data_IF_902543556577
#
_entry.id   IF_902543556577
#
_cell.length_a   1.000
_cell.length_b   1.000
_cell.length_c   1.000
_cell.angle_alpha   90.00
_cell.angle_beta   90.00
_cell.angle_gamma   90.00
#
_symmetry.space_group_name_H-M   'P 1'
#
loop_
_entity.id
_entity.type
_entity.pdbx_description
1 polymer ?
#
# COMPACT_ATOMS: atom_id res chain seq x y z
N UNK A 1 -16.07 24.54 -33.90
CA UNK A 1 -15.48 23.21 -34.15
C UNK A 1 -14.63 22.62 -33.05
N UNK A 2 -15.28 22.01 -32.02
CA UNK A 2 -14.63 21.34 -31.09
C UNK A 2 -13.79 19.94 -31.50
N UNK A 3 -12.86 20.17 -31.23
CA UNK A 3 -12.03 18.44 -31.82
C UNK A 3 -12.29 17.51 -30.32
N UNK A 4 -13.00 16.70 -30.57
CA UNK A 4 -12.83 15.74 -29.53
C UNK A 4 -11.69 14.51 -29.52
N UNK A 5 -11.06 14.60 -28.80
CA UNK A 5 -9.92 14.09 -28.78
C UNK A 5 -10.66 12.59 -27.81
N UNK A 6 -10.74 11.46 -28.74
CA UNK A 6 -11.43 10.37 -28.60
C UNK A 6 -9.79 9.95 -28.30
N UNK A 7 -9.70 9.86 -26.64
CA UNK A 7 -8.74 9.17 -26.31
C UNK A 7 -8.94 7.21 -27.13
N UNK A 8 -8.13 6.82 -27.70
CA UNK A 8 -8.17 5.66 -28.33
C UNK A 8 -7.65 4.52 -27.19
N UNK A 9 -8.75 4.00 -26.00
CA UNK A 9 -8.33 3.18 -25.16
C UNK A 9 -7.72 1.95 -25.98
N UNK A 10 -6.72 1.65 -26.17
CA UNK A 10 -6.01 0.33 -26.72
C UNK A 10 -6.34 -0.60 -25.86
N UNK A 11 -7.18 -1.35 -25.78
CA UNK A 11 -7.74 -2.74 -25.42
C UNK A 11 -6.54 -3.61 -25.36
N UNK A 12 -5.36 -3.44 -23.93
CA UNK A 12 -4.18 -4.13 -23.92
C UNK A 12 -4.41 -5.06 -23.56
N UNK A 13 -3.96 -6.29 -24.58
CA UNK A 13 -3.72 -7.60 -24.14
C UNK A 13 -3.30 -8.30 -23.29
N UNK A 14 -4.49 -8.94 -22.10
CA UNK A 14 -3.75 -9.67 -20.48
C UNK A 14 -2.00 -10.16 -21.02
N UNK A 15 -1.55 -10.02 -22.12
CA UNK A 15 -0.60 -11.06 -22.48
C UNK A 15 1.01 -10.16 -22.01
N UNK A 16 1.28 -9.05 -21.54
CA UNK A 16 2.64 -8.75 -21.69
C UNK A 16 2.69 -9.39 -19.92
N UNK A 17 3.74 -9.79 -20.58
CA UNK A 17 5.09 -10.93 -19.38
C UNK A 17 5.50 -9.15 -18.39
N UNK A 18 5.32 -8.53 -18.32
CA UNK A 18 5.55 -7.74 -17.49
C UNK A 18 4.72 -6.62 -16.81
N UNK A 19 3.17 -6.65 -17.23
CA UNK A 19 1.85 -6.54 -16.63
C UNK A 19 1.87 -6.67 -15.02
N UNK A 20 1.50 -5.32 -14.44
CA UNK A 20 1.23 -5.37 -13.06
C UNK A 20 0.00 -4.94 -12.77
N UNK A 21 -1.00 -5.41 -11.98
CA UNK A 21 -1.94 -4.38 -11.57
C UNK A 21 -2.37 -3.79 -10.21
N UNK A 22 -1.32 -3.80 -9.91
CA UNK A 22 -0.67 -3.49 -8.50
C UNK A 22 -1.29 -1.31 -9.31
N UNK A 23 -0.71 -0.44 -9.97
CA UNK A 23 -0.64 0.47 -10.02
C UNK A 23 -2.01 1.09 -10.57
N UNK A 24 -3.32 -0.15 -11.03
CA UNK A 24 -4.54 0.56 -11.24
C UNK A 24 -5.39 0.05 -10.21
N UNK A 25 -4.85 -0.44 -9.09
CA UNK A 25 -5.86 -1.12 -7.69
C UNK A 25 -5.25 -0.48 -6.46
N UNK A 26 -3.98 -0.49 -6.47
CA UNK A 26 -3.46 -0.03 -5.23
C UNK A 26 -2.60 0.97 -4.95
N UNK A 27 -2.99 1.13 -3.49
CA UNK A 27 -1.64 2.43 -3.11
C UNK A 27 -0.95 1.50 -1.45
N UNK A 28 0.29 1.82 -1.53
CA UNK A 28 1.18 2.05 -0.40
C UNK A 28 1.06 3.26 0.00
N UNK A 29 0.96 3.24 1.68
CA UNK A 29 1.47 4.36 2.64
C UNK A 29 2.69 3.65 3.25
N UNK A 30 3.79 4.54 3.22
CA UNK A 30 4.33 3.51 4.15
C UNK A 30 4.96 4.25 5.47
N UNK A 31 5.71 4.20 6.27
CA UNK A 31 5.91 4.44 7.59
C UNK A 31 6.20 6.16 7.82
N UNK A 32 7.20 6.26 6.92
CA UNK A 32 7.44 7.77 6.26
C UNK A 32 6.43 8.73 6.08
N UNK A 33 5.20 8.36 5.52
CA UNK A 33 4.27 9.09 4.81
C UNK A 33 4.76 8.99 2.99
N UNK A 34 5.23 8.40 2.96
CA UNK A 34 5.56 8.31 1.06
C UNK A 34 4.59 6.98 1.08
N UNK A 35 3.90 7.93 -0.64
CA UNK A 35 3.12 7.05 -1.49
C UNK A 35 3.86 6.39 -2.56
N UNK A 36 3.55 4.81 -2.44
CA UNK A 36 4.14 4.04 -3.61
C UNK A 36 2.98 3.41 -4.43
N UNK A 37 3.44 2.79 -5.19
CA UNK A 37 2.31 1.76 -6.24
C UNK A 37 1.86 0.45 -5.48
N UNK A 38 3.08 -0.10 -4.92
CA UNK A 38 3.45 -1.51 -4.08
C UNK A 38 4.74 -1.33 -3.13
N UNK A 39 4.20 -2.56 -2.49
CA UNK A 39 5.88 -2.04 -1.01
C UNK A 39 6.86 -2.28 -1.84
N UNK A 40 7.67 -2.58 -3.04
CA UNK A 40 8.46 -2.75 -3.47
C UNK A 40 8.99 -2.10 -4.76
N UNK A 41 8.02 -0.86 -4.70
CA UNK A 41 8.16 0.28 -5.40
C UNK A 41 8.94 1.42 -4.84
N UNK A 42 9.73 2.63 -5.46
CA UNK A 42 9.92 3.75 -5.18
C UNK A 42 9.23 4.50 -4.73
N UNK A 43 9.36 5.44 -3.61
CA UNK A 43 7.96 6.91 -3.41
C UNK A 43 7.73 7.23 -4.63
N UNK A 44 6.46 7.38 -5.20
CA UNK A 44 6.13 8.74 -5.73
C UNK A 44 7.04 9.58 -5.91
N UNK A 45 7.43 10.78 -6.56
CA UNK A 45 8.52 12.10 -6.73
C UNK A 45 7.55 12.91 -6.36
N UNK A 46 6.09 13.36 -6.80
CA UNK A 46 5.09 14.39 -6.29
C UNK A 46 4.62 14.54 -5.13
N UNK A 47 4.04 15.62 -4.82
CA UNK A 47 3.69 16.10 -3.42
C UNK A 47 1.82 15.96 -3.89
N UNK A 48 1.24 15.02 -2.88
CA UNK A 48 0.39 15.00 -2.81
C UNK A 48 -0.69 15.04 -1.55
N UNK A 49 -2.14 15.68 -1.88
CA UNK A 49 -2.95 16.33 -0.53
C UNK A 49 -3.39 15.31 -0.07
N UNK A 50 -3.44 13.80 -0.82
CA UNK A 50 -4.38 12.64 -0.63
C UNK A 50 -3.49 11.64 -1.17
N UNK A 51 -4.26 10.32 -0.22
CA UNK A 51 -3.79 8.92 -1.05
C UNK A 51 -4.71 8.68 -2.50
N UNK A 52 -5.80 9.18 -2.79
CA UNK A 52 -6.70 9.58 -3.99
C UNK A 52 -6.29 10.61 -4.62
N UNK A 53 -5.64 11.50 -4.41
CA UNK A 53 -4.85 12.74 -5.30
C UNK A 53 -3.12 11.97 -5.79
N UNK A 54 -2.85 10.95 -5.22
CA UNK A 54 -1.56 10.30 -5.53
C UNK A 54 -1.70 9.61 -6.04
N UNK A 55 -2.99 8.55 -5.86
CA UNK A 55 -2.99 7.56 -7.06
C UNK A 55 -3.97 8.00 -8.74
N UNK A 56 -4.67 9.24 -8.60
CA UNK A 56 -4.88 9.80 -9.73
C UNK A 56 -4.08 10.49 -10.44
N UNK A 57 -3.02 11.20 -10.19
CA UNK A 57 -1.93 11.43 -10.81
C UNK A 57 -1.19 11.40 -11.94
N UNK A 58 -0.71 12.23 -12.54
CA UNK A 58 0.16 12.21 -14.15
C UNK A 58 1.25 11.39 -13.85
N UNK A 59 1.40 11.06 -12.39
CA UNK A 59 2.84 10.11 -12.41
C UNK A 59 2.82 8.89 -12.27
N UNK A 60 1.30 8.82 -11.47
CA UNK A 60 0.71 7.09 -11.15
C UNK A 60 -0.10 6.37 -12.86
N UNK A 61 -0.71 7.49 -13.61
CA UNK A 61 -0.97 7.18 -15.23
C UNK A 61 0.48 6.79 -16.57
N UNK A 62 1.35 7.54 -15.85
CA UNK A 62 2.45 7.27 -16.25
C UNK A 62 3.13 5.81 -16.32
N UNK A 63 3.20 5.50 -15.16
CA UNK A 63 3.40 4.10 -14.48
C UNK A 63 2.23 3.10 -15.18
N UNK A 64 1.13 3.17 -15.40
CA UNK A 64 0.03 2.90 -15.94
C UNK A 64 0.45 2.69 -17.29
N UNK A 65 0.58 3.73 -17.64
CA UNK A 65 0.72 3.76 -19.15
C UNK A 65 1.97 2.57 -19.86
N UNK A 66 2.85 2.73 -18.86
CA UNK A 66 4.32 1.82 -19.09
C UNK A 66 3.89 0.15 -18.96
N UNK A 67 3.16 0.20 -17.77
CA UNK A 67 2.66 -1.24 -17.50
C UNK A 67 1.84 -1.60 -19.03
N UNK A 68 1.16 -0.84 -19.43
CA UNK A 68 0.45 -1.14 -20.56
C UNK A 68 1.11 -1.66 -21.90
N UNK A 69 2.14 -0.76 -22.08
CA UNK A 69 3.02 -1.02 -23.11
C UNK A 69 3.92 -2.32 -23.31
N UNK A 70 3.98 -2.44 -22.25
CA UNK A 70 4.82 -3.71 -21.34
C UNK A 70 5.97 -3.66 -21.49
N UNK A 71 6.28 -2.88 -20.33
CA UNK A 71 7.88 -1.47 -19.98
C UNK A 71 8.11 -2.71 -18.90
N UNK A 72 9.32 -3.36 -19.15
CA UNK A 72 10.36 -3.99 -18.51
C UNK A 72 10.70 -2.72 -17.03
N UNK A 73 10.33 -2.69 -15.80
CA UNK A 73 10.07 -1.74 -14.74
C UNK A 73 11.61 -2.29 -14.01
N UNK A 74 12.67 -1.68 -13.93
CA UNK A 74 13.44 -1.98 -12.46
C UNK A 74 13.38 -2.50 -11.49
N UNK A 75 12.18 -1.22 -11.13
CA UNK A 75 11.75 -1.84 -9.48
C UNK A 75 10.75 -3.09 -9.27
N UNK A 76 10.34 -3.35 -10.58
CA UNK A 76 9.58 -4.81 -10.62
C UNK A 76 10.46 -5.79 -10.15
N UNK A 77 11.84 -5.84 -10.80
CA UNK A 77 12.59 -7.30 -10.79
C UNK A 77 12.96 -8.40 -9.93
N UNK A 78 12.40 -7.91 -8.75
CA UNK A 78 12.15 -8.65 -7.40
C UNK A 78 11.08 -9.83 -8.39
N UNK A 79 10.14 -8.70 -8.29
CA UNK A 79 8.66 -10.06 -8.99
C UNK A 79 8.97 -10.61 -10.12
N UNK A 80 10.07 -10.07 -10.71
CA UNK A 80 10.40 -11.20 -12.56
C UNK A 80 11.37 -11.78 -12.08
N UNK A 81 11.88 -11.67 -10.95
CA UNK A 81 12.79 -13.06 -10.50
C UNK A 81 12.25 -13.81 -10.19
N UNK A 82 11.26 -13.66 -9.29
CA UNK A 82 9.99 -14.74 -8.52
C UNK A 82 9.43 -15.71 -9.72
N UNK A 83 9.04 -14.69 -10.67
CA UNK A 83 8.67 -15.90 -11.99
C UNK A 83 9.17 -16.21 -12.82
N UNK A 84 10.49 -15.50 -13.36
CA UNK A 84 11.47 -16.32 -14.17
C UNK A 84 11.86 -17.76 -13.39
N UNK A 85 11.84 -18.03 -11.63
CA UNK A 85 12.32 -18.84 -11.27
C UNK A 85 11.44 -20.06 -10.84
N UNK A 86 10.22 -19.69 -11.25
CA UNK A 86 8.98 -20.60 -11.27
C UNK A 86 8.20 -20.16 -9.26
N UNK A 87 8.36 -19.49 -8.89
CA UNK A 87 8.24 -18.65 -7.98
C UNK A 87 7.07 -17.92 -7.58
N UNK A 88 5.81 -17.94 -7.12
CA UNK A 88 4.85 -16.97 -6.84
C UNK A 88 4.84 -15.67 -6.29
N UNK A 89 5.06 -14.71 -6.88
CA UNK A 89 5.15 -13.50 -7.05
C UNK A 89 4.05 -12.58 -6.62
N UNK A 90 4.25 -11.86 -5.93
CA UNK A 90 3.52 -10.18 -5.42
C UNK A 90 2.56 -9.89 -6.62
N UNK A 91 3.55 -9.40 -8.07
CA UNK A 91 2.72 -9.50 -9.20
C UNK A 91 1.51 -10.31 -9.68
N UNK A 92 1.97 -11.90 -9.60
CA UNK A 92 1.04 -13.00 -9.89
C UNK A 92 0.21 -12.71 -9.02
N UNK A 93 -0.04 -12.93 -7.78
CA UNK A 93 -1.21 -12.67 -6.60
C UNK A 93 -2.17 -11.54 -7.26
N UNK A 94 -1.86 -10.20 -7.33
CA UNK A 94 -2.64 -9.15 -7.59
C UNK A 94 -3.01 -9.20 -9.02
N UNK A 95 -2.46 -9.66 -10.09
CA UNK A 95 -2.79 -10.29 -11.56
C UNK A 95 -4.07 -11.35 -11.49
N UNK A 96 -4.09 -12.19 -9.92
CA UNK A 96 -5.05 -13.43 -10.58
C UNK A 96 -5.99 -12.88 -9.41
N UNK A 97 -5.86 -11.56 -8.81
CA UNK A 97 -7.30 -11.11 -8.16
C UNK A 97 -7.78 -9.85 -8.82
N UNK A 98 -7.03 -9.79 -9.67
CA UNK A 98 -7.67 -8.59 -11.06
C UNK A 98 -6.89 -9.09 -12.22
N UNK A 99 -7.46 -9.78 -13.00
CA UNK A 99 -7.28 -10.43 -14.28
C UNK A 99 -7.37 -10.43 -15.57
N UNK A 100 -8.51 -8.82 -15.57
CA UNK A 100 -9.14 -8.03 -16.75
C UNK A 100 -8.15 -7.24 -16.63
N UNK A 101 -7.30 -6.25 -17.30
CA UNK A 101 -6.98 -4.68 -17.25
C UNK A 101 -7.89 -4.20 -16.24
N UNK A 102 -7.64 -3.71 -15.15
CA UNK A 102 -8.88 -3.50 -13.91
C UNK A 102 -9.05 -1.57 -14.86
N UNK A 103 -10.67 -1.53 -14.32
CA UNK A 103 -10.78 -0.15 -14.08
C UNK A 103 -10.03 0.47 -13.03
N UNK A 104 -9.33 1.49 -13.55
CA UNK A 104 -8.31 2.42 -12.32
C UNK A 104 -9.20 2.79 -11.30
N UNK A 105 -9.23 1.83 -10.58
CA UNK A 105 -10.32 2.61 -9.29
C UNK A 105 -9.28 1.84 -7.92
N UNK A 106 -9.27 2.23 -6.96
CA UNK A 106 -8.55 2.46 -6.02
C UNK A 106 -9.26 0.86 -5.01
N UNK A 107 -8.97 0.06 -4.82
CA UNK A 107 -9.08 -1.28 -4.24
C UNK A 107 -8.43 -1.52 -3.06
N UNK A 108 -7.44 -1.03 -3.29
CA UNK A 108 -6.80 -1.70 -1.67
C UNK A 108 -5.59 -0.98 -1.55
N UNK A 109 -5.70 -1.00 0.04
CA UNK A 109 -4.39 -0.19 0.36
C UNK A 109 -3.67 -0.44 1.65
N UNK A 110 -2.49 -0.22 1.39
CA UNK A 110 -1.64 -0.87 2.79
C UNK A 110 -0.99 0.50 3.17
N UNK A 111 -1.54 0.51 4.73
CA UNK A 111 -1.52 1.59 5.09
C UNK A 111 -0.05 1.29 6.75
N UNK A 112 0.26 2.00 6.14
CA UNK A 112 1.61 1.86 7.79
C UNK A 112 1.46 3.56 8.23
N UNK A 113 0.98 3.70 9.55
CA UNK A 113 0.85 5.01 10.40
C UNK A 113 2.25 5.46 10.86
N UNK A 114 3.50 4.28 11.21
CA UNK A 114 4.76 4.78 11.82
C UNK A 114 5.54 3.31 11.74
N UNK A 115 6.57 3.75 12.15
CA UNK A 115 7.82 2.05 12.31
C UNK A 115 8.03 1.97 13.63
N UNK A 116 6.67 2.99 14.57
CA UNK A 116 6.50 2.46 16.28
C UNK A 116 6.42 1.22 16.74
N UNK A 117 7.50 0.72 16.98
CA UNK A 117 7.86 -0.79 16.91
C UNK A 117 8.30 -1.27 18.71
N UNK A 118 8.26 -2.04 19.78
CA UNK A 118 8.42 -2.80 20.87
C UNK A 118 9.38 -3.95 20.87
N UNK A 119 9.82 -4.74 18.69
CA UNK A 119 10.51 -5.59 18.72
C UNK A 119 11.81 -5.15 18.01
N UNK A 120 12.90 -6.05 18.04
CA UNK A 120 13.82 -6.11 17.01
C UNK A 120 14.21 -6.74 16.21
N UNK A 121 13.43 -6.78 15.32
CA UNK A 121 13.35 -8.32 14.22
C UNK A 121 14.51 -8.50 13.45
N UNK A 122 14.87 -9.48 13.34
CA UNK A 122 16.46 -9.52 12.25
C UNK A 122 15.49 -9.76 10.82
N UNK A 123 14.22 -9.62 10.50
CA UNK A 123 14.13 -9.30 8.95
C UNK A 123 13.24 -7.90 9.32
N UNK A 124 13.69 -7.21 9.82
CA UNK A 124 13.06 -5.99 9.90
C UNK A 124 14.30 -4.77 10.09
N UNK A 125 14.05 -3.84 9.11
CA UNK A 125 15.03 -2.38 9.01
C UNK A 125 14.63 -1.30 9.88
N UNK A 126 15.27 -0.19 9.87
CA UNK A 126 14.70 0.55 10.55
C UNK A 126 13.56 1.97 10.09
N UNK A 127 13.40 1.51 8.56
CA UNK A 127 12.00 1.96 7.90
C UNK A 127 10.83 1.22 8.66
N UNK A 128 10.65 -0.01 9.23
CA UNK A 128 9.92 -1.06 10.09
C UNK A 128 10.02 -0.69 11.01
N UNK A 129 10.73 -0.34 12.09
CA UNK A 129 11.10 -0.94 13.35
C UNK A 129 12.22 0.40 14.47
N UNK A 130 11.10 1.37 15.01
CA UNK A 130 12.24 2.50 15.63
C UNK A 130 12.94 1.94 16.73
N UNK A 131 13.03 0.58 17.12
CA UNK A 131 13.85 0.09 17.53
C UNK A 131 15.59 0.02 16.95
N UNK A 132 15.27 -1.02 15.37
CA UNK A 132 16.30 -0.61 14.47
C UNK A 132 16.97 0.68 13.90
N UNK A 133 15.68 1.54 13.75
CA UNK A 133 16.08 3.40 14.02
C UNK A 133 17.05 3.89 14.65
N UNK A 134 16.56 3.75 15.89
CA UNK A 134 17.71 3.75 17.68
C UNK A 134 18.79 3.18 17.31
N UNK A 135 18.54 2.52 17.28
CA UNK A 135 20.26 1.17 17.10
C UNK A 135 20.94 1.81 16.32
N UNK A 136 20.55 2.15 14.76
CA UNK A 136 21.50 2.46 13.94
C UNK A 136 22.04 3.87 14.13
N UNK A 137 21.17 5.07 14.79
CA UNK A 137 21.72 6.07 15.09
C UNK A 137 22.71 6.01 16.11
N UNK A 138 22.53 5.04 17.45
CA UNK A 138 23.78 4.59 18.09
C UNK A 138 25.09 4.25 17.16
N UNK A 139 25.08 3.69 16.47
CA UNK A 139 26.10 2.70 15.72
C UNK A 139 26.35 3.74 14.29
N UNK A 140 25.80 5.07 14.10
CA UNK A 140 26.12 5.54 13.09
C UNK A 140 26.06 4.81 11.62
N UNK A 141 25.25 4.12 11.30
CA UNK A 141 24.43 3.40 10.03
C UNK A 141 23.17 3.89 9.91
N UNK A 142 22.76 5.11 10.51
CA UNK A 142 20.99 5.29 10.50
C UNK A 142 21.14 6.12 8.47
N UNK A 143 20.36 6.07 7.92
CA UNK A 143 19.83 6.87 6.65
C UNK A 143 19.46 8.30 7.10
N UNK A 144 19.09 8.47 7.86
CA UNK A 144 18.50 9.54 8.18
C UNK A 144 17.57 9.49 9.22
N UNK A 145 17.19 10.76 9.67
CA UNK A 145 15.67 10.67 10.18
C UNK A 145 14.44 10.81 9.41
N UNK A 146 13.87 9.57 9.82
CA UNK A 146 12.39 8.81 9.69
C UNK A 146 11.69 9.91 9.92
N UNK A 147 11.03 11.31 8.98
CA UNK A 147 10.23 12.00 9.29
C UNK A 147 8.72 11.07 8.99
N UNK A 148 7.96 11.13 10.48
CA UNK A 148 6.54 10.51 10.13
C UNK A 148 5.88 12.11 9.76
N UNK A 149 5.43 12.05 8.40
CA UNK A 149 4.27 12.58 8.11
C UNK A 149 2.70 12.09 8.44
N UNK A 150 2.30 12.88 10.02
CA UNK A 150 0.77 12.82 9.75
C UNK A 150 -0.18 14.10 9.15
N UNK A 151 -1.39 13.71 9.19
CA UNK A 151 -2.50 12.87 8.89
C UNK A 151 -2.50 12.79 7.49
N UNK A 152 -3.20 11.79 6.96
CA UNK A 152 -3.45 11.54 5.40
C UNK A 152 -4.54 11.41 5.19
N UNK A 153 -5.30 12.30 4.32
CA UNK A 153 -6.74 12.19 4.12
C UNK A 153 -6.92 10.85 3.44
N UNK A 154 -8.07 10.27 4.01
CA UNK A 154 -8.58 9.22 3.46
C UNK A 154 -9.41 9.31 2.69
N UNK A 155 -9.90 10.41 2.21
CA UNK A 155 -10.56 10.29 0.79
C UNK A 155 -10.15 8.77 -0.12
N UNK A 156 -11.72 9.03 -0.93
CA UNK A 156 -11.79 7.85 -1.71
C UNK A 156 -11.20 6.53 -1.60
N UNK A 157 -11.42 6.07 -0.54
CA UNK A 157 -11.06 4.53 0.15
C UNK A 157 -12.95 3.69 0.18
N UNK A 158 -13.44 4.61 0.03
CA UNK A 158 -15.03 4.19 0.21
C UNK A 158 -14.85 2.59 -1.05
N UNK A 159 -14.38 2.26 -1.71
CA UNK A 159 -14.38 1.15 -3.05
C UNK A 159 -13.29 0.47 -2.82
N UNK A 160 -12.69 0.13 -1.35
CA UNK A 160 -11.64 -0.50 -0.77
C UNK A 160 -12.51 -1.85 -0.84
N UNK A 161 -11.56 -2.89 -1.77
CA UNK A 161 -11.80 -4.54 -1.43
C UNK A 161 -10.64 -5.23 -0.40
N UNK A 162 -9.88 -4.40 -0.06
CA UNK A 162 -8.73 -4.77 1.07
C UNK A 162 -8.67 -3.75 1.91
N UNK A 163 -8.04 -3.72 3.40
CA UNK A 163 -6.80 -2.62 3.40
C UNK A 163 -6.17 -3.95 4.46
N UNK A 164 -5.04 -3.86 4.43
CA UNK A 164 -3.75 -4.08 5.18
C UNK A 164 -3.13 -3.13 6.23
N UNK A 165 -2.93 -3.19 7.75
CA UNK A 165 -2.49 -2.32 8.09
C UNK A 165 -1.26 -3.11 8.89
N UNK A 166 -0.34 -1.99 8.88
CA UNK A 166 1.14 -2.48 8.30
C UNK A 166 1.85 -1.46 9.56
N UNK A 167 3.44 -1.37 9.26
CA UNK A 167 4.25 -0.35 9.59
C UNK A 167 5.42 -1.46 11.21
N UNK A 168 5.32 -0.31 12.47
CA UNK A 168 6.02 -1.49 13.10
C UNK A 168 4.97 -2.14 13.63
N UNK A 169 4.69 -1.79 15.04
CA UNK A 169 3.73 -2.68 15.74
C UNK A 169 2.26 -1.98 15.69
N UNK A 170 1.43 -2.52 14.70
CA UNK A 170 0.20 -1.66 14.99
C UNK A 170 -0.51 -1.40 16.39
N UNK A 171 -0.42 -2.75 16.96
CA UNK A 171 -1.38 -2.47 18.05
C UNK A 171 -0.85 -1.67 19.30
N UNK A 172 0.15 -1.44 19.42
CA UNK A 172 1.33 -0.22 20.05
C UNK A 172 1.20 1.40 19.50
N UNK A 173 0.52 1.69 18.57
CA UNK A 173 0.66 2.70 17.60
C UNK A 173 -0.52 4.05 17.74
N UNK A 174 -0.08 4.73 18.41
CA UNK A 174 -1.12 5.99 19.09
C UNK A 174 -1.48 5.99 17.68
N UNK A 175 -1.61 6.38 16.34
CA UNK A 175 -2.16 6.58 15.74
C UNK A 175 -3.49 5.95 15.11
N UNK A 176 -3.94 4.94 15.62
CA UNK A 176 -4.57 4.22 15.59
C UNK A 176 -6.14 4.24 16.69
N UNK A 177 -6.41 5.60 17.09
CA UNK A 177 -7.45 5.98 17.53
C UNK A 177 -8.61 5.70 17.07
N UNK A 178 -9.49 5.85 18.44
CA UNK A 178 -10.98 5.32 18.42
C UNK A 178 -11.52 6.26 17.19
N UNK A 179 -11.47 7.30 16.86
CA UNK A 179 -11.63 8.09 15.93
C UNK A 179 -11.32 7.55 14.07
N UNK A 180 -9.78 7.18 14.27
CA UNK A 180 -9.34 6.62 13.29
C UNK A 180 -10.08 5.28 13.06
N UNK A 181 -10.56 4.74 13.68
CA UNK A 181 -11.70 3.31 13.21
C UNK A 181 -13.09 3.78 13.42
N UNK A 182 -13.45 5.12 13.83
CA UNK A 182 -14.62 5.65 13.11
C UNK A 182 -14.72 6.13 11.83
N UNK A 183 -13.39 6.41 11.25
CA UNK A 183 -13.64 7.18 9.77
C UNK A 183 -13.35 5.75 9.12
N UNK A 184 -12.57 4.78 9.13
CA UNK A 184 -12.20 3.86 8.78
C UNK A 184 -14.49 3.05 8.57
N UNK A 185 -14.74 2.81 9.84
CA UNK A 185 -15.67 2.48 9.53
C UNK A 185 -16.84 2.68 8.78
N UNK A 186 -16.96 4.19 9.12
CA UNK A 186 -17.92 5.13 7.72
C UNK A 186 -17.61 5.31 6.55
N UNK A 187 -16.07 4.95 5.84
CA UNK A 187 -16.10 4.49 4.47
C UNK A 187 -16.13 3.64 4.22
N UNK A 188 -16.19 2.72 4.86
CA UNK A 188 -15.90 1.12 4.20
C UNK A 188 -16.88 0.12 4.53
N UNK A 189 -17.37 -0.96 4.23
CA UNK A 189 -18.63 -1.99 4.70
C UNK A 189 -17.61 -3.38 5.18
N UNK A 190 -18.68 -4.43 5.49
CA UNK A 190 -18.54 -5.46 6.09
C UNK A 190 -17.75 -6.48 5.23
N UNK A 191 -17.64 -5.65 3.96
CA UNK A 191 -17.10 -7.04 2.78
C UNK A 191 -15.79 -6.63 2.52
N UNK A 192 -15.22 -5.22 3.19
CA UNK A 192 -13.88 -5.16 3.10
C UNK A 192 -12.92 -6.29 3.84
N UNK A 193 -12.04 -6.79 2.90
CA UNK A 193 -11.03 -7.74 3.44
C UNK A 193 -9.95 -6.80 4.20
N UNK A 194 -10.01 -6.98 6.25
CA UNK A 194 -8.78 -6.56 7.09
C UNK A 194 -7.91 -7.75 6.85
N UNK A 195 -6.38 -6.42 6.74
CA UNK A 195 -5.59 -7.66 7.20
C UNK A 195 -4.51 -6.86 8.14
N UNK A 196 -4.03 -7.09 9.15
CA UNK A 196 -3.03 -6.64 10.08
C UNK A 196 -1.70 -7.52 10.12
N UNK A 197 -0.96 -7.11 10.04
CA UNK A 197 0.84 -7.40 10.04
C UNK A 197 0.94 -7.13 11.58
N UNK A 198 1.21 -8.04 12.88
CA UNK A 198 1.64 -7.40 14.36
C UNK A 198 2.17 -8.61 15.16
N UNK A 199 2.62 -8.62 15.44
CA UNK A 199 4.01 -9.18 16.31
C UNK A 199 2.53 -10.00 17.32
N UNK A 200 1.92 -9.39 17.60
CA UNK A 200 1.01 -9.88 18.70
C UNK A 200 1.41 -9.89 19.94
N UNK A 201 2.64 -8.58 20.50
CA UNK A 201 2.37 -8.06 21.45
C UNK A 201 2.05 -7.34 22.42
N UNK A 202 1.09 -6.94 21.96
CA UNK A 202 -0.28 -6.34 22.87
C UNK A 202 -1.68 -6.35 22.18
N UNK A 203 -2.60 -6.53 22.43
CA UNK A 203 -4.66 -6.22 22.25
C UNK A 203 -4.64 -4.81 21.41
N UNK A 204 -5.44 -4.78 20.61
CA UNK A 204 -6.05 -3.67 20.09
C UNK A 204 -6.94 -3.10 20.85
N UNK A 205 -7.51 -1.61 20.97
CA UNK A 205 -8.48 -0.88 21.79
C UNK A 205 -9.57 -1.84 21.35
N UNK A 206 -10.77 -1.80 22.60
CA UNK A 206 -11.92 -2.12 22.51
C UNK A 206 -12.81 -1.73 20.91
N UNK A 207 -12.51 -0.38 20.67
CA UNK A 207 -13.18 0.25 19.78
C UNK A 207 -12.50 -0.20 18.10
N UNK A 208 -11.26 -0.46 18.12
CA UNK A 208 -10.92 -1.48 17.41
C UNK A 208 -10.98 -2.97 16.95
N UNK A 209 -11.18 -3.91 18.54
CA UNK A 209 -11.90 -5.28 18.64
C UNK A 209 -13.18 -5.25 17.79
N UNK A 210 -13.83 -4.35 18.41
CA UNK A 210 -15.60 -3.91 17.78
C UNK A 210 -15.31 -4.01 16.40
N UNK A 211 -14.63 -3.33 16.14
CA UNK A 211 -14.66 -3.00 14.57
C UNK A 211 -14.59 -4.22 13.77
N UNK A 212 -13.33 -4.93 14.02
CA UNK A 212 -12.63 -6.07 13.49
C UNK A 212 -13.95 -7.37 13.53
N UNK A 213 -15.26 -7.64 14.96
CA UNK A 213 -16.41 -8.45 14.63
C UNK A 213 -16.83 -7.95 14.03
N UNK A 214 -17.28 -6.38 13.22
CA UNK A 214 -18.30 -6.10 12.36
C UNK A 214 -18.03 -7.06 10.80
N UNK A 215 -16.57 -7.01 10.76
CA UNK A 215 -16.19 -7.47 9.35
C UNK A 215 -16.27 -9.26 8.94
N UNK A 216 -16.67 -9.31 7.86
CA UNK A 216 -17.01 -10.28 7.16
C UNK A 216 -15.43 -11.46 7.00
N UNK A 217 -14.41 -10.63 6.73
CA UNK A 217 -12.67 -11.27 6.19
C UNK A 217 -11.97 -10.51 7.34
N UNK A 218 -11.12 -11.47 8.06
CA UNK A 218 -10.24 -10.81 8.88
C UNK A 218 -8.80 -11.55 8.85
N UNK A 219 -7.99 -11.14 8.78
CA UNK A 219 -6.49 -11.61 8.25
C UNK A 219 -5.20 -11.17 9.70
N UNK A 220 -4.51 -12.07 10.25
CA UNK A 220 -4.13 -11.74 11.18
C UNK A 220 -2.58 -12.33 11.51
#
# INVERSE_FOLDING_TARGET
MKISKMLCQRQVSPSSKYFCASPFTRMTRSPNGDLRTCVYSPPLEGKYSSILDAFNSDEMEAIRQEMRDGVRRPECEWCYFYDESNQYSCRQDINERYPEPPSTLLRELDFAASNKCNYICVTCDESASSGWENRNKEFRFSKGEIKHKMPVDLDGIENLKQITIMGGEPTIEPYYTDEFWDLIESKTNEDVWYQMVTNCSAFPSERWMRFLSGLKHVSI
#
